data_IF_249435828752
#
_entry.id   IF_249435828752
#
_cell.length_a   1.000
_cell.length_b   1.000
_cell.length_c   1.000
_cell.angle_alpha   90.00
_cell.angle_beta   90.00
_cell.angle_gamma   90.00
#
_symmetry.space_group_name_H-M   'P 1'
#
loop_
_entity.id
_entity.type
_entity.pdbx_description
1 polymer ?
#
# COMPACT_ATOMS: atom_id res chain seq x y z
N UNK A 1 30.50 -4.70 19.97
CA UNK A 1 30.21 -4.56 18.61
C UNK A 1 29.17 -4.05 17.90
N UNK A 2 28.71 -3.17 16.68
CA UNK A 2 27.47 -2.82 16.41
C UNK A 2 26.91 -4.23 15.55
N UNK A 3 25.44 -3.96 15.32
CA UNK A 3 25.28 -5.09 14.49
C UNK A 3 24.95 -4.81 13.14
N UNK A 4 24.93 -3.54 12.48
CA UNK A 4 24.92 -2.40 11.53
C UNK A 4 26.29 -3.58 10.46
N UNK A 5 27.85 -3.04 11.35
CA UNK A 5 28.95 -3.17 11.16
C UNK A 5 29.16 -5.22 10.63
N UNK A 6 28.54 -5.82 11.89
CA UNK A 6 28.61 -7.53 11.60
C UNK A 6 27.44 -7.38 10.52
N UNK A 7 26.80 -7.21 10.16
CA UNK A 7 25.58 -6.89 9.04
C UNK A 7 26.43 -6.87 7.83
N UNK A 8 27.24 -5.66 7.43
CA UNK A 8 27.64 -5.48 6.82
C UNK A 8 28.97 -6.20 6.32
N UNK A 9 29.69 -6.82 6.87
CA UNK A 9 30.10 -7.57 6.81
C UNK A 9 30.31 -9.47 6.34
N UNK A 10 29.24 -9.01 6.92
CA UNK A 10 28.73 -10.95 6.27
C UNK A 10 27.88 -10.65 5.14
N UNK A 11 27.89 -9.79 4.29
CA UNK A 11 27.27 -9.09 3.11
C UNK A 11 28.52 -9.51 2.02
N UNK A 12 28.26 -10.38 1.26
CA UNK A 12 28.87 -11.18 0.01
C UNK A 12 29.11 -9.77 -0.88
N UNK A 13 30.59 -9.61 -1.22
CA UNK A 13 30.60 -7.97 -2.55
C UNK A 13 30.01 -8.70 -3.32
N UNK A 14 29.85 -7.16 -3.97
CA UNK A 14 29.29 -7.43 -5.29
C UNK A 14 29.54 -8.01 -6.45
N UNK A 15 31.07 -8.19 -6.59
CA UNK A 15 32.22 -8.69 -7.53
C UNK A 15 31.82 -10.44 -7.39
N UNK A 16 31.83 -10.80 -6.24
CA UNK A 16 31.68 -12.31 -5.81
C UNK A 16 30.63 -12.90 -6.31
N UNK A 17 29.15 -11.90 -5.81
CA UNK A 17 28.02 -12.38 -6.01
C UNK A 17 27.58 -12.45 -7.98
N UNK A 18 27.93 -11.42 -8.61
CA UNK A 18 27.29 -11.42 -9.75
C UNK A 18 28.58 -11.59 -10.44
N UNK A 19 28.31 -12.23 -11.76
CA UNK A 19 29.14 -12.49 -13.15
C UNK A 19 28.70 -11.48 -14.01
N UNK A 20 27.59 -11.20 -14.45
CA UNK A 20 26.95 -10.80 -15.82
C UNK A 20 25.68 -10.27 -15.52
N UNK A 21 25.09 -8.77 -15.66
CA UNK A 21 24.04 -8.36 -15.49
C UNK A 21 23.46 -7.90 -16.78
N UNK A 22 22.22 -7.83 -17.12
CA UNK A 22 21.73 -7.49 -18.41
C UNK A 22 19.96 -6.66 -17.99
N UNK A 23 20.40 -5.22 -18.48
CA UNK A 23 18.91 -4.74 -18.59
C UNK A 23 18.57 -4.35 -20.06
N UNK A 24 17.38 -4.52 -19.85
CA UNK A 24 16.90 -4.32 -21.64
C UNK A 24 17.59 -4.98 -22.33
N UNK A 25 17.97 -6.10 -22.56
CA UNK A 25 19.02 -6.84 -23.15
C UNK A 25 20.08 -6.44 -23.35
N UNK A 26 20.83 -5.25 -22.87
CA UNK A 26 22.29 -4.68 -22.70
C UNK A 26 22.70 -4.88 -21.79
N UNK A 27 24.14 -5.11 -21.89
CA UNK A 27 25.01 -5.97 -20.66
C UNK A 27 25.45 -4.19 -19.92
N UNK A 28 25.33 -4.31 -18.38
CA UNK A 28 25.47 -3.59 -17.21
C UNK A 28 26.49 -3.75 -16.32
N UNK A 29 26.59 -3.08 -16.10
CA UNK A 29 27.97 -3.04 -14.51
C UNK A 29 27.02 -3.23 -13.52
N UNK A 30 26.79 -4.84 -12.99
CA UNK A 30 26.16 -4.67 -11.86
C UNK A 30 26.17 -4.15 -10.76
N UNK A 31 27.08 -3.89 -10.25
CA UNK A 31 27.20 -3.08 -9.03
C UNK A 31 27.22 -1.52 -9.26
N UNK A 32 27.18 -1.24 -10.71
CA UNK A 32 26.42 0.16 -10.74
C UNK A 32 25.18 0.25 -10.72
N UNK A 33 24.13 -0.84 -10.91
CA UNK A 33 22.80 -0.79 -11.26
C UNK A 33 22.15 -1.44 -9.65
N UNK A 34 22.70 -2.37 -9.05
CA UNK A 34 22.04 -2.82 -8.00
C UNK A 34 22.39 -1.58 -6.76
N UNK A 35 22.17 -1.21 -5.97
CA UNK A 35 21.88 -0.43 -4.59
C UNK A 35 21.78 -1.43 -3.01
N UNK A 36 22.50 -0.89 -1.98
CA UNK A 36 22.25 -1.12 -0.93
C UNK A 36 21.26 -1.11 -0.31
N UNK A 37 20.49 -2.22 -0.19
CA UNK A 37 19.06 -2.29 0.62
C UNK A 37 19.10 -2.82 1.69
N UNK A 38 18.57 -2.29 3.00
CA UNK A 38 17.98 -2.50 4.72
C UNK A 38 17.00 -3.59 3.71
N UNK A 39 17.03 -4.67 4.77
CA UNK A 39 16.18 -5.25 5.19
C UNK A 39 15.83 -6.01 6.62
N UNK A 40 14.78 -7.16 6.89
CA UNK A 40 15.18 -7.50 7.77
C UNK A 40 15.84 -9.09 8.31
N UNK A 41 15.94 -9.69 6.96
CA UNK A 41 16.83 -10.64 6.79
C UNK A 41 18.52 -10.40 6.69
N UNK A 42 18.80 -9.16 6.94
CA UNK A 42 19.49 -8.48 6.61
C UNK A 42 20.55 -7.17 5.57
N UNK A 43 21.48 -6.65 5.05
CA UNK A 43 21.60 -6.01 3.86
C UNK A 43 21.72 -6.97 3.04
N UNK A 44 21.30 -6.40 1.87
CA UNK A 44 21.11 -7.20 0.26
C UNK A 44 21.21 -5.86 -0.62
N UNK A 45 21.72 -6.87 -2.11
CA UNK A 45 21.20 -5.70 -3.16
C UNK A 45 19.67 -5.52 -3.76
N UNK A 46 20.35 -4.14 -4.11
CA UNK A 46 18.01 -3.73 -4.49
C UNK A 46 18.69 -3.63 -6.16
N UNK A 47 17.60 -3.88 -7.36
CA UNK A 47 17.61 -3.15 -8.50
C UNK A 47 16.35 -2.37 -8.34
N UNK A 48 16.47 -0.98 -8.64
CA UNK A 48 15.55 -0.39 -9.02
C UNK A 48 14.59 0.15 -7.74
N UNK A 49 15.25 0.11 -6.56
CA UNK A 49 14.67 0.54 -5.65
C UNK A 49 14.14 2.10 -4.75
N UNK A 50 13.69 2.69 -4.53
CA UNK A 50 13.47 4.05 -4.21
C UNK A 50 14.15 3.90 -2.79
N UNK A 51 14.14 2.93 -1.80
CA UNK A 51 14.24 2.96 -0.41
C UNK A 51 15.85 2.10 -0.16
N UNK A 52 16.37 2.37 -1.08
CA UNK A 52 17.54 1.59 -1.40
C UNK A 52 18.68 2.77 -0.25
N UNK A 53 19.79 2.65 0.23
CA UNK A 53 20.49 3.80 1.09
C UNK A 53 20.89 4.69 0.22
N UNK A 54 20.78 4.33 -1.17
CA UNK A 54 21.95 5.80 -1.93
C UNK A 54 20.66 6.76 -2.43
N UNK A 55 19.08 6.16 -2.11
CA UNK A 55 18.34 7.17 -2.07
C UNK A 55 17.30 7.35 -1.27
N UNK A 56 17.62 7.44 -0.12
CA UNK A 56 16.98 8.38 0.97
C UNK A 56 16.63 9.66 0.71
N UNK A 57 16.50 10.20 -0.50
CA UNK A 57 16.48 11.98 -0.26
C UNK A 57 15.44 11.88 -1.43
N UNK A 58 15.01 10.77 -1.81
CA UNK A 58 13.67 10.85 -2.92
C UNK A 58 12.59 10.57 -2.43
N UNK A 59 11.85 11.77 -2.40
CA UNK A 59 10.47 11.61 -2.12
C UNK A 59 9.55 12.21 -3.12
N UNK A 60 7.99 12.20 -2.42
CA UNK A 60 6.85 12.52 -3.67
C UNK A 60 6.99 14.14 -3.34
N UNK A 61 7.16 14.80 -4.38
CA UNK A 61 7.12 16.21 -4.33
C UNK A 61 5.69 16.79 -4.62
N UNK A 62 5.31 15.97 -5.53
CA UNK A 62 3.57 16.62 -5.60
C UNK A 62 3.00 15.18 -6.83
N UNK A 63 1.81 15.37 -5.93
CA UNK A 63 0.37 14.27 -6.31
C UNK A 63 -0.11 15.59 -7.79
N UNK A 64 0.32 15.55 -9.19
CA UNK A 64 -0.36 16.23 -9.93
C UNK A 64 -0.80 15.18 -10.74
N UNK A 65 -2.25 14.78 -11.45
CA UNK A 65 -3.14 14.10 -11.99
C UNK A 65 -2.65 12.90 -12.29
N UNK A 66 -3.17 12.26 -11.02
CA UNK A 66 -2.58 10.66 -11.18
C UNK A 66 -1.26 9.98 -11.46
N UNK A 67 -0.03 10.71 -11.45
CA UNK A 67 0.87 10.50 -11.82
C UNK A 67 1.86 10.88 -10.19
N UNK A 68 2.43 9.64 -9.97
CA UNK A 68 3.76 9.77 -8.88
C UNK A 68 4.76 10.71 -9.25
N UNK A 69 4.97 12.27 -9.55
CA UNK A 69 5.89 13.04 -9.82
C UNK A 69 7.04 12.94 -8.74
N UNK A 70 8.34 12.21 -9.22
CA UNK A 70 9.80 12.21 -8.58
C UNK A 70 10.23 13.53 -8.28
N UNK A 71 10.65 14.35 -7.28
CA UNK A 71 11.59 15.24 -7.44
C UNK A 71 12.01 15.21 -8.79
N UNK A 72 11.94 16.50 -10.20
CA UNK A 72 12.71 16.26 -11.07
C UNK A 72 13.44 16.68 -11.15
N UNK A 73 14.23 16.97 -9.96
CA UNK A 73 16.13 17.33 -10.47
C UNK A 73 16.66 16.59 -9.79
N UNK A 74 16.37 15.44 -9.53
CA UNK A 74 17.50 14.10 -9.00
C UNK A 74 17.08 12.93 -10.02
N UNK A 75 17.74 12.92 -11.13
CA UNK A 75 17.59 12.03 -12.26
C UNK A 75 17.45 10.60 -11.43
N UNK A 76 18.45 9.66 -10.39
CA UNK A 76 18.28 9.05 -9.65
C UNK A 76 16.95 8.70 -8.69
N UNK A 77 16.32 9.19 -8.57
CA UNK A 77 14.64 9.62 -8.17
C UNK A 77 14.24 8.81 -9.11
N UNK A 78 14.07 8.55 -10.45
CA UNK A 78 13.44 7.96 -11.22
C UNK A 78 12.99 6.76 -10.95
N UNK A 79 12.53 5.46 -11.45
CA UNK A 79 13.21 4.68 -12.01
C UNK A 79 12.91 3.98 -13.61
N UNK A 80 13.57 3.28 -13.20
CA UNK A 80 13.67 2.28 -14.60
C UNK A 80 12.61 1.44 -15.23
N UNK A 81 12.67 1.81 -16.48
CA UNK A 81 11.35 1.80 -17.28
C UNK A 81 11.70 0.70 -18.35
N UNK A 82 11.08 -0.25 -18.79
CA UNK A 82 11.08 -0.94 -20.09
C UNK A 82 9.87 -1.07 -20.87
N UNK A 83 10.42 -0.97 -22.21
CA UNK A 83 8.77 -0.95 -23.06
C UNK A 83 8.77 -2.36 -24.00
N UNK A 84 9.69 -3.17 -23.42
CA UNK A 84 9.51 -4.20 -23.53
C UNK A 84 8.84 -5.45 -22.84
N UNK A 85 7.85 -6.95 -23.41
CA UNK A 85 7.87 -7.86 -22.18
C UNK A 85 8.28 -9.20 -22.51
N UNK A 86 8.24 -9.92 -21.90
CA UNK A 86 8.82 -11.42 -22.04
C UNK A 86 10.06 -11.99 -21.95
N UNK A 87 10.44 -13.37 -21.81
CA UNK A 87 12.01 -13.20 -21.33
C UNK A 87 13.17 -12.93 -21.71
N UNK A 88 14.10 -12.29 -20.81
CA UNK A 88 15.20 -11.75 -21.25
C UNK A 88 15.18 -9.64 -21.87
N UNK A 89 14.03 -9.62 -21.44
CA UNK A 89 13.73 -8.11 -21.89
C UNK A 89 13.64 -7.52 -20.44
N UNK A 90 13.75 -8.04 -18.99
CA UNK A 90 13.62 -7.06 -18.08
C UNK A 90 15.17 -7.05 -17.58
N UNK A 91 15.37 -7.74 -16.19
CA UNK A 91 17.01 -7.72 -15.59
C UNK A 91 17.08 -9.17 -16.07
N UNK A 92 18.09 -9.51 -16.34
CA UNK A 92 18.93 -11.19 -16.23
C UNK A 92 20.20 -10.44 -15.53
N UNK A 93 19.79 -11.73 -14.76
CA UNK A 93 21.61 -11.81 -13.57
C UNK A 93 21.82 -13.22 -13.92
N UNK A 94 23.48 -13.01 -14.18
CA UNK A 94 24.37 -14.37 -13.81
C UNK A 94 24.83 -14.30 -12.98
N UNK A 95 24.52 -15.06 -11.83
CA UNK A 95 25.31 -15.51 -10.26
C UNK A 95 26.53 -15.93 -10.58
N UNK A 96 27.43 -15.76 -10.43
CA UNK A 96 28.70 -16.55 -9.81
C UNK A 96 28.30 -17.47 -9.39
N UNK A 97 29.52 -19.06 -9.52
CA UNK A 97 28.82 -20.29 -8.76
C UNK A 97 29.37 -20.11 -7.75
N UNK A 98 28.83 -21.01 -6.79
CA UNK A 98 29.36 -21.45 -5.07
C UNK A 98 30.18 -22.40 -5.53
N UNK A 99 31.88 -22.43 -5.01
CA UNK A 99 32.52 -23.56 -5.16
C UNK A 99 32.80 -24.16 -3.75
N UNK A 100 31.75 -23.79 -2.81
CA UNK A 100 31.91 -24.17 -1.38
C UNK A 100 30.24 -24.93 -1.53
N UNK A 101 30.63 -26.22 -1.78
CA UNK A 101 29.81 -27.23 -1.27
C UNK A 101 29.40 -26.69 0.58
N UNK A 102 28.70 -26.70 1.06
CA UNK A 102 28.60 -27.26 2.32
C UNK A 102 28.44 -28.68 2.92
N UNK A 103 29.02 -29.12 3.53
CA UNK A 103 29.49 -30.53 4.31
C UNK A 103 28.13 -31.41 4.49
N UNK A 104 27.16 -30.49 4.34
CA UNK A 104 25.51 -31.33 4.37
C UNK A 104 24.83 -31.68 2.78
N UNK A 105 25.77 -30.89 1.79
CA UNK A 105 24.93 -30.92 0.52
C UNK A 105 23.70 -30.18 0.33
N UNK A 106 23.81 -29.03 1.27
CA UNK A 106 22.92 -27.40 1.35
C UNK A 106 23.79 -27.15 0.15
N UNK A 107 22.96 -26.87 -1.22
CA UNK A 107 23.72 -25.41 -2.14
C UNK A 107 23.08 -24.07 -1.21
N UNK A 108 23.61 -23.43 -0.82
CA UNK A 108 23.45 -22.04 -0.84
C UNK A 108 22.91 -21.19 -1.92
N UNK A 109 22.03 -20.61 -1.96
CA UNK A 109 20.50 -20.18 -2.88
C UNK A 109 20.86 -18.45 -1.93
N UNK A 110 20.77 -17.34 -3.34
CA UNK A 110 19.71 -15.99 -2.87
C UNK A 110 18.54 -16.35 -2.73
N UNK A 111 17.58 -15.15 -1.98
CA UNK A 111 16.26 -15.15 -1.37
C UNK A 111 16.42 -13.84 -2.59
N UNK A 112 15.09 -13.91 -3.95
CA UNK A 112 14.77 -12.88 -4.63
C UNK A 112 13.80 -12.72 -4.12
N UNK A 113 13.72 -11.16 -3.57
CA UNK A 113 12.07 -10.30 -3.26
C UNK A 113 11.45 -9.34 -4.91
N UNK A 114 10.52 -9.03 -4.50
CA UNK A 114 10.13 -8.39 -5.88
C UNK A 114 8.75 -7.81 -5.29
N UNK A 115 9.12 -6.40 -5.06
CA UNK A 115 8.45 -5.39 -4.23
C UNK A 115 8.25 -3.81 -5.15
N UNK A 116 7.04 -3.61 -5.38
CA UNK A 116 6.90 -1.95 -5.21
C UNK A 116 8.19 -0.71 -5.39
N UNK A 117 8.59 -0.13 -6.19
CA UNK A 117 9.89 0.89 -5.51
C UNK A 117 9.89 1.68 -4.61
N UNK A 118 8.78 2.12 -4.23
CA UNK A 118 8.77 2.87 -2.91
C UNK A 118 8.78 2.40 -1.56
N UNK A 119 8.42 0.79 -1.73
CA UNK A 119 7.44 -0.07 -0.62
C UNK A 119 9.18 -0.97 -0.31
N UNK A 120 9.38 -0.67 1.01
CA UNK A 120 10.40 -1.48 2.04
C UNK A 120 10.17 -3.00 1.89
N UNK A 121 11.22 -3.81 1.43
CA UNK A 121 10.69 -5.63 0.88
C UNK A 121 10.68 -6.12 2.59
N UNK A 122 9.54 -6.85 2.04
CA UNK A 122 9.08 -7.90 3.66
C UNK A 122 9.86 -8.88 3.93
N UNK A 123 10.38 -9.70 4.75
CA UNK A 123 11.19 -10.34 4.83
C UNK A 123 10.09 -11.60 4.85
N UNK A 124 10.31 -12.90 4.68
CA UNK A 124 9.75 -14.15 4.46
C UNK A 124 8.99 -13.90 3.04
N UNK A 125 8.60 -13.48 2.23
CA UNK A 125 8.12 -13.12 0.92
C UNK A 125 8.72 -13.73 -0.43
N UNK A 126 9.97 -13.81 -0.06
CA UNK A 126 11.12 -14.13 -0.99
C UNK A 126 11.38 -15.65 -1.64
N UNK A 127 11.74 -15.57 -2.84
CA UNK A 127 12.17 -17.20 -3.72
C UNK A 127 13.87 -17.26 -3.89
N UNK A 128 13.48 -18.42 -3.40
CA UNK A 128 14.81 -18.90 -3.17
C UNK A 128 15.47 -19.54 -4.82
N UNK A 129 16.23 -18.79 -5.17
CA UNK A 129 17.20 -18.87 -6.54
C UNK A 129 18.36 -20.28 -5.83
N UNK A 130 18.81 -20.94 -6.00
CA UNK A 130 19.56 -22.01 -5.58
C UNK A 130 20.70 -21.42 -6.98
N UNK A 131 21.96 -20.82 -6.12
CA UNK A 131 22.90 -21.11 -6.58
C UNK A 131 24.17 -22.19 -7.33
N UNK A 132 23.11 -22.82 -7.73
CA UNK A 132 23.84 -24.35 -8.20
C UNK A 132 23.72 -24.11 -10.01
N UNK A 133 24.44 -24.83 -10.55
CA UNK A 133 25.05 -25.38 -12.39
C UNK A 133 23.79 -25.67 -12.99
N UNK A 134 23.25 -24.55 -13.88
CA UNK A 134 22.01 -24.81 -14.83
C UNK A 134 21.11 -24.56 -14.27
N UNK A 135 20.75 -24.27 -13.15
CA UNK A 135 19.40 -23.38 -12.98
C UNK A 135 19.23 -22.48 -13.13
N UNK A 136 17.81 -21.78 -13.85
CA UNK A 136 17.28 -20.81 -14.05
C UNK A 136 16.16 -20.72 -13.27
N UNK A 137 15.86 -19.04 -12.60
CA UNK A 137 14.46 -18.87 -12.03
C UNK A 137 14.18 -17.94 -12.80
N UNK A 138 13.15 -18.26 -13.37
CA UNK A 138 12.28 -17.13 -14.12
C UNK A 138 10.93 -16.44 -13.16
N UNK A 139 10.92 -15.21 -13.43
CA UNK A 139 9.72 -14.90 -12.69
C UNK A 139 9.26 -13.65 -13.61
N UNK A 140 7.85 -14.15 -14.08
CA UNK A 140 6.99 -12.89 -14.88
C UNK A 140 6.18 -12.14 -13.63
N UNK A 141 6.33 -10.77 -14.29
CA UNK A 141 5.82 -10.08 -13.09
C UNK A 141 4.43 -9.59 -14.30
N UNK A 142 3.61 -9.09 -13.43
CA UNK A 142 2.50 -8.82 -14.12
C UNK A 142 1.91 -7.47 -12.56
N UNK A 143 2.19 -5.82 -13.20
CA UNK A 143 1.46 -5.27 -12.44
C UNK A 143 0.37 -5.23 -12.53
N UNK A 144 -0.53 -4.76 -11.37
CA UNK A 144 -1.40 -4.09 -10.81
C UNK A 144 -1.63 -2.78 -10.20
N UNK A 145 -2.26 -2.07 -10.95
CA UNK A 145 -2.52 -0.51 -10.67
C UNK A 145 -3.75 -0.32 -9.94
N UNK A 146 -3.80 0.15 -8.72
CA UNK A 146 -4.73 0.87 -8.43
C UNK A 146 -4.89 2.25 -8.36
N UNK A 147 -6.33 2.47 -8.75
CA UNK A 147 -6.37 4.21 -8.73
C UNK A 147 -7.99 4.39 -8.21
N UNK A 148 -7.52 5.82 -7.98
CA UNK A 148 -9.33 6.38 -7.41
C UNK A 148 -9.51 7.11 -8.26
N UNK A 149 -11.10 7.50 -8.83
CA UNK A 149 -11.95 8.29 -9.85
C UNK A 149 -11.65 9.65 -8.96
N UNK A 150 -11.47 10.84 -10.19
CA UNK A 150 -11.34 12.38 -9.78
C UNK A 150 -12.44 12.53 -8.81
N UNK A 151 -13.27 12.31 -8.79
CA UNK A 151 -14.85 12.36 -8.46
C UNK A 151 -14.66 11.90 -6.83
N UNK A 152 -14.19 10.63 -6.74
CA UNK A 152 -14.13 9.90 -5.30
C UNK A 152 -12.79 10.42 -4.44
N UNK A 153 -12.22 11.41 -4.98
CA UNK A 153 -10.79 12.08 -4.25
C UNK A 153 -11.19 13.89 -3.58
N UNK A 154 -12.46 13.77 -4.17
CA UNK A 154 -13.02 14.87 -3.78
C UNK A 154 -13.75 14.34 -2.31
N UNK A 155 -14.15 13.56 -1.91
CA UNK A 155 -14.30 13.39 -0.44
C UNK A 155 -13.42 13.03 0.59
N UNK A 156 -13.80 13.08 1.71
CA UNK A 156 -12.91 13.03 2.80
C UNK A 156 -12.32 11.65 2.92
N UNK A 157 -11.05 11.45 3.45
CA UNK A 157 -10.52 10.17 4.06
C UNK A 157 -11.26 9.04 4.72
N UNK A 158 -12.22 9.95 5.34
CA UNK A 158 -13.02 8.65 6.17
C UNK A 158 -14.31 8.41 5.29
N UNK A 159 -14.72 9.15 4.22
CA UNK A 159 -15.63 8.15 3.72
C UNK A 159 -15.49 7.41 2.17
N UNK A 160 -13.78 7.47 1.91
CA UNK A 160 -13.57 7.14 0.75
C UNK A 160 -13.07 6.05 1.17
N UNK A 161 -12.80 5.95 2.86
CA UNK A 161 -11.95 4.16 3.32
C UNK A 161 -10.49 4.04 2.32
N UNK A 162 -9.69 4.90 2.33
CA UNK A 162 -8.60 5.19 1.54
C UNK A 162 -8.10 6.53 1.94
N UNK A 163 -6.59 6.49 1.99
CA UNK A 163 -5.58 7.60 2.12
C UNK A 163 -4.74 8.28 1.00
N UNK A 164 -5.23 9.38 0.72
CA UNK A 164 -3.95 10.37 -0.54
C UNK A 164 -2.75 10.60 0.32
N UNK A 165 -1.53 9.87 -0.61
CA UNK A 165 0.01 10.13 0.06
C UNK A 165 -0.01 12.02 0.83
N UNK A 166 -0.79 12.90 0.73
CA UNK A 166 -0.44 13.89 0.95
C UNK A 166 -1.36 14.08 2.30
N UNK A 167 -2.05 12.76 3.05
CA UNK A 167 -2.89 12.74 3.73
C UNK A 167 -2.52 12.40 5.40
N UNK A 168 -1.13 11.60 5.12
CA UNK A 168 -0.51 10.95 5.78
C UNK A 168 0.95 10.41 5.43
N UNK A 169 1.47 11.60 5.81
CA UNK A 169 2.94 11.24 5.83
C UNK A 169 3.52 10.36 6.86
N UNK A 170 4.30 9.59 6.71
CA UNK A 170 5.14 8.45 7.27
C UNK A 170 6.47 9.39 7.62
N UNK A 171 6.92 9.14 9.38
CA UNK A 171 8.29 9.54 9.65
C UNK A 171 9.90 9.08 9.14
N UNK A 172 9.58 7.98 8.73
CA UNK A 172 10.89 6.96 8.60
C UNK A 172 10.75 6.98 7.35
N UNK A 173 9.61 6.71 6.27
CA UNK A 173 9.81 6.18 4.88
C UNK A 173 9.40 7.41 4.38
N UNK A 174 9.71 7.58 3.03
CA UNK A 174 8.77 9.03 1.83
C UNK A 174 8.03 8.75 0.79
N UNK A 175 7.47 7.57 1.29
CA UNK A 175 6.42 7.00 0.75
C UNK A 175 5.05 6.24 1.07
N UNK A 176 4.23 6.86 1.71
CA UNK A 176 3.25 6.27 1.94
C UNK A 176 3.00 5.07 1.17
N UNK A 177 2.72 3.71 1.58
CA UNK A 177 1.88 2.82 1.35
C UNK A 177 1.60 1.71 2.50
N UNK A 178 0.81 1.03 2.67
CA UNK A 178 0.19 0.26 3.66
C UNK A 178 1.09 -0.34 4.58
N UNK A 179 1.96 -0.95 3.27
CA UNK A 179 3.43 -2.02 3.97
C UNK A 179 4.13 -1.10 4.58
N UNK A 180 4.67 0.00 3.93
CA UNK A 180 5.58 0.98 4.95
C UNK A 180 4.79 1.46 6.36
N UNK A 181 3.57 1.57 6.73
CA UNK A 181 2.99 1.83 7.74
C UNK A 181 3.35 1.17 8.64
N UNK A 182 2.66 -0.26 8.01
CA UNK A 182 2.66 -1.52 9.14
C UNK A 182 4.03 -1.79 9.89
N UNK A 183 5.11 -1.29 8.97
CA UNK A 183 6.62 -1.26 9.14
C UNK A 183 7.09 -0.33 9.93
N UNK A 184 6.52 1.11 10.01
CA UNK A 184 6.64 1.83 10.71
C UNK A 184 6.33 1.76 12.13
N UNK A 185 4.61 1.28 12.08
CA UNK A 185 4.08 0.75 13.07
C UNK A 185 4.86 -0.33 13.93
N UNK A 186 5.54 -0.90 13.43
CA UNK A 186 6.50 -2.20 14.13
C UNK A 186 7.27 -1.29 14.59
N UNK A 187 7.98 -0.40 14.12
CA UNK A 187 9.50 0.26 14.38
C UNK A 187 9.38 1.11 15.91
N UNK A 188 7.70 1.35 15.81
CA UNK A 188 7.85 2.30 16.46
C UNK A 188 7.38 1.90 18.13
N UNK A 189 6.58 0.25 18.27
CA UNK A 189 6.16 -0.61 18.67
C UNK A 189 7.48 -0.99 19.64
N UNK A 190 8.60 -1.59 18.65
CA UNK A 190 9.75 -1.96 19.17
C UNK A 190 11.09 -0.97 19.60
N UNK A 191 11.08 0.36 19.13
CA UNK A 191 11.32 1.54 19.78
C UNK A 191 11.16 2.05 21.24
N UNK A 192 9.67 2.20 21.43
CA UNK A 192 9.43 2.36 22.63
C UNK A 192 9.18 1.27 23.40
N UNK A 193 9.12 0.10 23.31
CA UNK A 193 9.74 -1.27 24.56
C UNK A 193 10.86 -1.43 24.53
N UNK A 194 11.38 -1.34 23.81
CA UNK A 194 13.63 -1.75 23.68
C UNK A 194 14.04 -0.34 24.04
N UNK A 195 13.88 1.21 23.78
CA UNK A 195 14.60 1.79 23.74
C UNK A 195 15.44 1.77 22.66
N UNK A 196 15.93 1.27 21.41
CA UNK A 196 16.25 1.20 20.51
C UNK A 196 16.00 0.81 19.40
N UNK A 197 16.14 1.31 18.34
CA UNK A 197 16.43 1.02 16.87
C UNK A 197 16.90 -0.08 16.28
N UNK A 198 16.46 -1.76 15.85
CA UNK A 198 16.97 -2.49 14.88
C UNK A 198 18.04 -2.01 13.93
N UNK A 199 19.03 -2.57 13.50
CA UNK A 199 19.66 -2.21 12.22
C UNK A 199 18.99 -1.98 11.28
N UNK A 200 18.33 -2.90 10.85
CA UNK A 200 17.11 -2.39 9.13
C UNK A 200 16.34 -1.54 9.49
N UNK A 201 16.16 -0.61 10.46
CA UNK A 201 15.44 0.68 10.56
C UNK A 201 16.82 1.99 10.23
N UNK A 202 16.53 2.50 9.65
CA UNK A 202 17.41 3.90 9.21
C UNK A 202 16.36 5.16 9.84
N UNK A 203 16.04 5.50 11.02
CA UNK A 203 15.35 6.32 11.53
C UNK A 203 16.06 7.32 12.40
N UNK A 204 16.48 8.15 11.43
CA UNK A 204 17.49 9.43 11.58
C UNK A 204 16.74 10.29 12.54
N UNK A 205 15.55 10.60 12.79
CA UNK A 205 14.97 11.52 13.05
C UNK A 205 14.57 11.43 14.97
N UNK A 206 14.35 9.95 15.31
CA UNK A 206 14.10 9.19 16.43
C UNK A 206 15.05 9.64 17.59
N UNK A 207 16.52 10.19 16.73
CA UNK A 207 17.52 9.81 17.55
C UNK A 207 18.05 9.21 18.77
N UNK A 208 16.87 7.73 18.67
CA UNK A 208 17.59 6.19 19.17
C UNK A 208 19.30 5.31 18.77
N UNK A 209 19.66 4.95 19.34
CA UNK A 209 20.74 4.85 19.32
C UNK A 209 20.21 3.31 18.73
N UNK A 210 21.11 2.65 17.78
CA UNK A 210 21.07 1.26 17.17
C UNK A 210 20.82 0.34 18.05
N UNK A 211 20.44 -0.95 17.98
CA UNK A 211 20.27 -1.59 19.25
C UNK A 211 21.34 -3.11 18.69
N UNK A 212 22.39 -2.67 20.56
CA UNK A 212 23.12 -3.77 20.63
C UNK A 212 23.07 -5.25 20.47
N UNK A 213 23.73 -6.04 20.64
CA UNK A 213 23.57 -7.34 20.69
C UNK A 213 22.80 -8.01 22.22
N UNK A 214 23.36 -6.92 23.16
CA UNK A 214 22.48 -7.39 24.58
C UNK A 214 20.95 -7.18 24.65
N UNK A 215 20.32 -6.04 23.70
CA UNK A 215 19.33 -5.35 23.64
C UNK A 215 18.23 -6.76 22.65
N UNK A 216 18.74 -7.23 21.76
CA UNK A 216 18.28 -8.26 21.25
C UNK A 216 17.47 -9.46 21.90
N UNK A 217 18.03 -9.29 22.93
CA UNK A 217 17.34 -10.22 23.70
C UNK A 217 15.48 -9.86 24.31
N UNK A 218 15.61 -8.23 24.09
CA UNK A 218 14.48 -7.70 24.38
C UNK A 218 13.23 -7.69 22.87
N UNK A 219 14.16 -8.10 21.74
CA UNK A 219 13.77 -8.06 20.52
C UNK A 219 13.19 -9.74 20.41
N UNK A 220 14.26 -10.31 21.26
CA UNK A 220 13.51 -12.10 21.19
C UNK A 220 12.48 -12.30 22.02
N UNK A 221 12.47 -11.53 23.31
CA UNK A 221 10.83 -11.58 24.11
C UNK A 221 9.93 -11.34 24.02
N UNK A 222 10.07 -10.30 22.71
CA UNK A 222 8.60 -9.83 22.07
C UNK A 222 8.36 -10.10 20.67
N UNK A 223 8.58 -11.22 20.35
CA UNK A 223 9.25 -11.84 18.97
C UNK A 223 7.75 -11.71 18.18
N UNK A 224 7.11 -12.72 19.43
CA UNK A 224 5.61 -13.41 19.11
C UNK A 224 4.78 -11.98 18.67
N UNK A 225 4.45 -10.88 19.74
CA UNK A 225 3.99 -9.50 19.80
C UNK A 225 4.36 -8.94 18.04
N UNK A 226 5.59 -8.47 17.87
CA UNK A 226 5.92 -8.39 16.54
C UNK A 226 5.27 -9.04 15.38
N UNK A 227 5.53 -10.40 15.66
CA UNK A 227 5.27 -11.19 14.38
C UNK A 227 3.69 -10.83 14.12
N UNK A 228 2.97 -11.24 15.10
CA UNK A 228 0.96 -10.68 15.12
C UNK A 228 0.66 -9.11 14.24
N UNK A 229 1.69 -8.79 14.45
CA UNK A 229 1.45 -7.18 13.95
C UNK A 229 0.98 -7.02 12.62
N UNK A 230 1.68 -7.63 11.81
CA UNK A 230 0.97 -8.09 10.63
C UNK A 230 -0.17 -8.86 10.29
N UNK A 231 -1.23 -9.31 10.98
CA UNK A 231 -2.16 -10.29 11.03
C UNK A 231 -3.46 -9.27 11.72
N UNK A 232 -3.28 -8.51 12.33
CA UNK A 232 -4.25 -7.85 13.02
C UNK A 232 -5.04 -6.60 12.35
N UNK A 233 -4.22 -6.25 11.40
CA UNK A 233 -5.06 -5.21 10.22
C UNK A 233 -6.56 -6.00 9.91
N UNK A 234 -6.95 -7.15 9.67
CA UNK A 234 -8.12 -7.29 8.93
C UNK A 234 -9.11 -7.98 9.90
N UNK A 235 -8.93 -7.99 11.65
CA UNK A 235 -9.63 -7.97 12.81
C UNK A 235 -9.70 -7.01 13.49
N UNK A 236 -10.66 -6.42 13.48
CA UNK A 236 -11.23 -5.11 14.53
C UNK A 236 -11.70 -6.06 15.73
N UNK A 237 -11.05 -7.01 16.18
CA UNK A 237 -10.51 -7.61 17.59
C UNK A 237 -9.18 -7.94 17.65
N UNK A 238 -8.91 -7.35 18.88
CA UNK A 238 -7.86 -7.82 20.00
C UNK A 238 -6.48 -7.12 19.87
N UNK A 239 -6.43 -6.07 20.18
CA UNK A 239 -5.40 -5.91 21.49
C UNK A 239 -5.69 -4.76 22.17
N UNK A 240 -6.69 -4.97 22.79
CA UNK A 240 -6.59 -4.25 24.35
C UNK A 240 -5.93 -4.63 25.36
N UNK A 241 -5.04 -5.66 25.28
CA UNK A 241 -4.27 -6.47 26.13
C UNK A 241 -2.81 -5.91 26.05
N UNK A 242 -2.28 -5.16 26.65
CA UNK A 242 -0.69 -5.00 27.08
C UNK A 242 0.72 -3.99 26.45
N UNK A 243 -0.63 -3.26 24.93
CA UNK A 243 0.60 -2.06 24.83
C UNK A 243 -0.24 -1.40 24.40
N UNK A 244 -0.15 0.17 24.51
CA UNK A 244 -1.02 1.65 23.77
C UNK A 244 -0.06 1.63 22.75
N UNK A 245 -0.41 0.84 21.19
CA UNK A 245 -0.39 1.54 20.09
C UNK A 245 -0.89 1.02 19.29
N UNK A 246 -1.92 2.24 19.07
CA UNK A 246 -2.93 2.44 18.27
C UNK A 246 -2.15 2.64 16.46
N UNK A 247 -1.60 1.56 15.33
CA UNK A 247 -1.66 1.11 14.65
C UNK A 247 -2.69 1.42 13.40
N UNK A 248 -3.52 2.72 13.25
CA UNK A 248 -4.27 2.82 11.72
C UNK A 248 -3.11 2.85 10.81
N UNK A 249 -3.56 1.82 9.88
CA UNK A 249 -2.89 1.69 8.60
C UNK A 249 -4.09 1.62 7.69
N UNK A 250 -4.29 2.74 7.20
CA UNK A 250 -5.54 2.41 6.11
C UNK A 250 -5.04 2.09 4.57
N UNK A 251 -5.63 1.91 3.59
CA UNK A 251 -5.14 1.55 2.50
C UNK A 251 -5.09 2.65 1.44
N UNK A 252 -4.00 2.62 0.63
CA UNK A 252 -3.56 3.95 -0.07
C UNK A 252 -4.64 4.10 -1.68
N UNK A 253 -4.97 5.00 -1.14
CA UNK A 253 -5.88 5.20 -3.02
C UNK A 253 -5.53 5.00 -4.16
N UNK A 254 -3.91 5.50 -4.08
CA UNK A 254 -3.14 4.77 -5.80
C UNK A 254 -2.22 3.92 -4.61
N UNK A 255 -1.88 2.99 -5.68
CA UNK A 255 -1.16 1.55 -5.41
C UNK A 255 -0.52 1.19 -6.84
N UNK A 256 0.51 0.13 -6.38
CA UNK A 256 0.98 -0.82 -7.42
C UNK A 256 1.47 -1.80 -6.64
N UNK A 257 0.88 -3.11 -7.37
CA UNK A 257 1.41 -4.24 -6.51
C UNK A 257 1.67 -5.29 -7.93
N UNK A 258 2.58 -6.44 -7.72
CA UNK A 258 3.31 -7.22 -8.38
C UNK A 258 2.52 -8.63 -8.39
N UNK A 259 1.83 -9.27 -9.20
CA UNK A 259 1.92 -10.42 -8.85
C UNK A 259 2.53 -11.27 -9.45
N UNK A 260 3.71 -12.21 -9.18
CA UNK A 260 4.72 -13.28 -9.65
C UNK A 260 4.39 -14.55 -10.29
N UNK A 261 4.99 -14.98 -11.53
CA UNK A 261 4.51 -16.42 -11.29
C UNK A 261 5.76 -17.10 -11.73
N UNK A 262 5.86 -18.18 -11.38
CA UNK A 262 7.35 -18.08 -11.06
C UNK A 262 7.55 -19.38 -11.73
N UNK A 263 8.48 -19.53 -12.73
CA UNK A 263 9.07 -20.81 -13.52
C UNK A 263 10.61 -20.95 -12.85
N UNK A 264 10.41 -22.56 -13.00
CA UNK A 264 12.03 -23.08 -12.53
C UNK A 264 12.69 -23.73 -13.66
N UNK A 265 13.20 -23.79 -14.84
CA UNK A 265 14.46 -24.67 -15.46
C UNK A 265 15.40 -24.95 -15.72
N UNK A 266 15.92 -26.14 -16.13
CA UNK A 266 16.87 -26.53 -16.34
C UNK A 266 18.00 -25.87 -17.50
N UNK A 267 19.33 -24.92 -17.50
CA UNK A 267 19.46 -24.17 -18.72
C UNK A 267 20.17 -25.55 -19.49
N UNK A 268 19.38 -26.21 -20.10
CA UNK A 268 19.82 -27.32 -21.29
C UNK A 268 20.20 -25.76 -22.64
N UNK A 269 21.24 -26.32 -23.50
CA UNK A 269 22.31 -25.55 -24.11
C UNK A 269 22.17 -24.17 -24.12
N UNK A 270 23.50 -23.92 -23.54
CA UNK A 270 24.63 -23.22 -24.17
C UNK A 270 25.80 -24.15 -24.24
N UNK A 271 26.79 -23.99 -25.13
CA UNK A 271 27.64 -24.41 -25.78
C UNK A 271 28.49 -24.58 -23.88
N UNK A 272 28.98 -25.99 -23.90
CA UNK A 272 30.10 -26.05 -23.01
C UNK A 272 30.48 -25.14 -21.54
N UNK A 273 30.06 -25.82 -19.87
CA UNK A 273 30.29 -24.95 -18.75
C UNK A 273 29.53 -24.00 -18.61
N UNK A 274 28.24 -24.00 -18.49
CA UNK A 274 27.43 -22.81 -17.83
C UNK A 274 27.36 -23.73 -16.07
N UNK A 275 28.23 -22.85 -15.09
CA UNK A 275 28.20 -23.18 -13.58
C UNK A 275 27.68 -22.56 -13.10
N UNK A 276 26.96 -21.38 -13.66
CA UNK A 276 26.50 -20.33 -13.18
C UNK A 276 24.38 -20.35 -13.00
N UNK A 277 23.86 -19.82 -12.23
CA UNK A 277 22.77 -19.17 -11.72
C UNK A 277 22.33 -18.33 -12.59
N UNK A 278 21.49 -18.13 -13.02
CA UNK A 278 20.25 -17.14 -14.13
C UNK A 278 19.18 -17.32 -13.85
N UNK A 279 19.22 -15.11 -13.40
CA UNK A 279 17.92 -15.13 -12.83
C UNK A 279 17.29 -14.40 -14.07
N UNK A 280 15.78 -14.40 -14.31
CA UNK A 280 15.13 -13.41 -14.98
C UNK A 280 14.16 -12.77 -14.86
N UNK A 281 13.92 -11.95 -14.63
CA UNK A 281 12.85 -11.27 -14.12
C UNK A 281 12.41 -9.97 -14.92
N UNK A 282 10.99 -10.38 -15.93
CA UNK A 282 10.21 -9.65 -17.11
C UNK A 282 9.17 -9.53 -16.47
N UNK A 283 8.55 -8.35 -17.64
CA UNK A 283 7.41 -8.18 -17.16
C UNK A 283 6.08 -9.51 -18.36
N UNK A 284 5.31 -9.62 -17.37
CA UNK A 284 4.63 -10.88 -18.74
C UNK A 284 3.66 -10.50 -20.09
N UNK A 285 3.93 -9.44 -19.84
CA UNK A 285 2.66 -8.53 -20.78
C UNK A 285 3.22 -7.13 -21.08
N UNK A 286 3.07 -6.25 -21.99
CA UNK A 286 3.06 -4.73 -21.68
C UNK A 286 1.92 -4.27 -21.36
N UNK A 287 0.62 -4.53 -20.91
CA UNK A 287 -0.22 -3.85 -20.25
C UNK A 287 0.10 -4.26 -18.76
N UNK A 288 -0.74 -3.11 -18.14
CA UNK A 288 -0.88 -3.12 -16.40
C UNK A 288 -2.59 -3.59 -16.23
N UNK A 289 -2.86 -4.19 -15.36
CA UNK A 289 -4.37 -4.00 -14.64
C UNK A 289 -4.61 -3.12 -14.08
N UNK A 290 -5.83 -2.43 -14.71
CA UNK A 290 -5.72 -1.44 -13.54
C UNK A 290 -7.12 -1.52 -13.04
N UNK A 291 -7.08 -0.84 -11.35
CA UNK A 291 -8.05 -1.55 -10.64
C UNK A 291 -8.93 0.26 -10.16
N UNK A 292 -9.60 0.76 -10.84
CA UNK A 292 -10.47 1.84 -10.55
C UNK A 292 -11.36 1.99 -9.85
N UNK A 293 -11.42 2.62 -8.64
CA UNK A 293 -12.31 2.96 -7.36
C UNK A 293 -13.25 3.80 -7.62
N UNK A 294 -14.35 3.26 -7.95
CA UNK A 294 -15.56 4.76 -8.17
C UNK A 294 -16.39 4.93 -7.03
N UNK A 295 -17.31 5.64 -7.29
CA UNK A 295 -18.73 6.09 -6.17
C UNK A 295 -19.52 5.14 -6.73
N UNK A 296 -20.26 4.14 -5.93
CA UNK A 296 -21.28 3.44 -6.18
C UNK A 296 -22.64 4.10 -6.89
N UNK A 297 -23.42 5.36 -5.95
CA UNK A 297 -24.07 6.08 -6.13
C UNK A 297 -24.26 7.55 -5.48
N UNK A 298 -23.62 8.65 -6.51
CA UNK A 298 -23.86 9.90 -6.05
C UNK A 298 -25.06 10.56 -5.88
N UNK A 299 -24.95 11.63 -4.92
CA UNK A 299 -26.34 11.92 -4.27
C UNK A 299 -27.66 12.01 -5.52
N UNK A 300 -26.57 12.60 -6.97
CA UNK A 300 -27.83 13.18 -7.86
C UNK A 300 -28.16 11.45 -8.67
N UNK A 301 -27.40 10.64 -8.66
CA UNK A 301 -27.77 9.55 -9.41
C UNK A 301 -28.87 8.55 -8.48
N UNK A 302 -28.72 9.01 -7.25
CA UNK A 302 -29.82 8.82 -6.31
C UNK A 302 -31.18 9.10 -6.32
N UNK A 303 -30.58 10.35 -6.10
CA UNK A 303 -32.50 11.11 -6.51
C UNK A 303 -33.08 11.09 -7.57
N UNK A 304 -32.47 10.81 -9.08
CA UNK A 304 -32.53 10.02 -10.41
C UNK A 304 -33.10 8.88 -10.27
N UNK A 305 -32.83 8.00 -9.94
CA UNK A 305 -33.06 6.77 -9.17
C UNK A 305 -34.59 6.33 -8.55
N UNK A 306 -34.92 6.97 -7.24
CA UNK A 306 -35.34 7.22 -6.63
C UNK A 306 -36.85 7.97 -6.87
N UNK A 307 -36.90 8.67 -7.86
CA UNK A 307 -37.85 9.88 -8.91
C UNK A 307 -38.08 8.69 -9.99
N UNK A 308 -36.96 8.42 -10.98
CA UNK A 308 -37.84 7.36 -11.78
C UNK A 308 -38.95 6.13 -11.67
N UNK A 309 -37.96 5.51 -10.02
CA UNK A 309 -39.14 4.34 -9.38
C UNK A 309 -40.00 4.98 -9.24
N UNK A 310 -40.19 6.00 -8.08
CA UNK A 310 -41.56 7.06 -8.15
C UNK A 310 -42.97 7.06 -9.24
N UNK A 311 -41.72 7.46 -10.02
CA UNK A 311 -42.46 8.21 -11.56
C UNK A 311 -43.35 6.81 -12.52
N UNK A 312 -42.18 5.30 -12.49
CA UNK A 312 -42.70 4.55 -12.82
C UNK A 312 -44.34 3.42 -12.44
N UNK A 313 -43.94 3.66 -10.85
CA UNK A 313 -44.92 2.99 -9.96
C UNK A 313 -46.01 3.95 -10.00
N UNK A 314 -45.87 5.15 -9.16
CA UNK A 314 -47.22 6.05 -8.67
C UNK A 314 -47.82 6.88 -9.55
N UNK A 315 -46.77 7.23 -11.14
CA UNK A 315 -47.36 8.25 -11.76
C UNK A 315 -46.98 9.92 -11.14
N UNK A 316 -46.14 9.51 -10.00
CA UNK A 316 -45.89 10.76 -9.11
C UNK A 316 -44.66 11.10 -9.27
N UNK A 317 -44.82 12.56 -9.60
CA UNK A 317 -43.18 13.72 -9.95
C UNK A 317 -43.32 14.19 -8.82
N UNK A 318 -42.08 15.24 -8.26
CA UNK A 318 -41.75 16.08 -7.70
C UNK A 318 -42.90 16.98 -7.25
N UNK A 319 -43.39 17.56 -8.50
CA UNK A 319 -44.72 18.70 -8.65
C UNK A 319 -45.88 18.12 -8.50
N UNK A 320 -46.40 16.86 -8.79
CA UNK A 320 -47.26 15.74 -7.72
C UNK A 320 -47.15 15.93 -6.43
N UNK A 321 -46.32 15.88 -5.90
CA UNK A 321 -45.91 16.14 -4.41
C UNK A 321 -45.83 17.62 -3.70
N UNK A 322 -45.83 18.82 -4.54
CA UNK A 322 -46.05 19.84 -4.19
C UNK A 322 -47.13 20.46 -4.33
N UNK A 323 -48.04 19.79 -5.10
CA UNK A 323 -49.65 20.21 -5.36
C UNK A 323 -49.97 19.61 -4.30
N UNK A 324 -49.63 18.18 -3.56
CA UNK A 324 -50.45 17.53 -2.36
C UNK A 324 -49.98 18.04 -1.16
N UNK A 325 -49.17 18.82 -0.94
CA UNK A 325 -48.64 19.53 0.17
C UNK A 325 -49.47 20.53 -0.41
N UNK A 326 -49.46 21.55 -1.24
CA UNK A 326 -50.28 22.80 -1.01
C UNK A 326 -51.72 23.10 -0.66
N UNK A 327 -52.48 21.80 -1.50
CA UNK A 327 -53.70 21.27 -1.39
C UNK A 327 -53.68 21.21 0.73
N UNK A 328 -52.88 20.42 1.07
CA UNK A 328 -52.62 20.21 2.37
C UNK A 328 -53.17 20.79 3.42
N UNK A 329 -51.73 21.97 3.42
CA UNK A 329 -51.80 23.16 3.59
C UNK A 329 -53.25 24.34 3.44
N UNK A 330 -53.89 24.51 2.75
CA UNK A 330 -54.51 25.12 2.46
C UNK A 330 -56.16 25.03 2.94
N UNK A 331 -56.24 23.21 3.13
CA UNK A 331 -56.56 22.28 3.86
C UNK A 331 -56.79 22.23 5.59
N UNK A 332 -55.60 22.65 5.98
CA UNK A 332 -55.46 22.95 7.49
C UNK A 332 -55.98 24.35 7.83
N UNK A 333 -55.04 25.25 6.60
CA UNK A 333 -55.86 26.93 6.83
C UNK A 333 -57.37 27.09 7.02
N UNK A 334 -58.01 26.30 6.00
CA UNK A 334 -59.42 26.13 5.96
C UNK A 334 -60.16 25.62 7.28
N UNK A 335 -59.78 24.49 7.60
CA UNK A 335 -60.19 23.81 9.10
C UNK A 335 -59.69 24.72 10.29
N UNK A 336 -58.42 25.47 10.29
CA UNK A 336 -58.08 26.45 11.60
C UNK A 336 -58.81 27.47 11.17
N UNK A 337 -59.17 28.20 10.17
CA UNK A 337 -60.08 29.59 10.02
C UNK A 337 -61.28 29.08 10.30
N UNK A 338 -62.23 27.92 9.98
CA UNK A 338 -63.51 27.52 10.26
C UNK A 338 -63.49 27.06 12.18
N UNK A 339 -62.69 26.59 12.79
CA UNK A 339 -62.68 26.29 13.96
C UNK A 339 -62.56 27.83 14.86
N UNK A 340 -61.47 28.78 14.44
CA UNK A 340 -61.53 29.57 15.11
C UNK A 340 -62.73 30.49 14.87
N UNK A 341 -63.26 30.63 13.51
CA UNK A 341 -65.04 31.28 13.34
C UNK A 341 -65.86 30.77 14.06
N UNK A 342 -65.42 29.24 14.32
CA UNK A 342 -66.54 28.85 15.60
C UNK A 342 -66.41 29.23 17.36
N UNK A 343 -64.97 28.97 17.45
CA UNK A 343 -64.72 29.46 18.94
C UNK A 343 -65.36 30.98 19.22
N UNK A 344 -64.70 31.80 18.14
CA UNK A 344 -65.69 33.20 18.08
C UNK A 344 -66.98 33.21 17.89
N UNK A 345 -68.04 32.71 17.38
CA UNK A 345 -69.13 32.49 17.44
C UNK A 345 -70.05 31.74 19.05
N UNK A 346 -68.67 30.78 19.85
CA UNK A 346 -69.27 30.36 21.38
C UNK A 346 -68.94 31.72 21.82
N UNK A 347 -67.98 32.35 21.83
CA UNK A 347 -67.76 33.75 22.91
C UNK A 347 -68.41 34.98 22.41
N UNK A 348 -69.26 35.19 21.39
CA UNK A 348 -70.80 35.82 21.18
C UNK A 348 -72.23 35.10 21.55
N UNK A 349 -72.29 34.54 22.68
CA UNK A 349 -73.31 33.90 23.56
C UNK A 349 -73.90 34.82 24.18
N UNK A 350 -74.54 35.86 24.05
CA UNK A 350 -74.87 36.72 25.48
C UNK A 350 -75.94 35.73 26.49
N UNK A 351 -74.84 36.27 27.87
CA UNK A 351 -75.44 35.64 28.84
C UNK A 351 -76.93 35.98 28.84
N UNK A 352 -77.86 35.55 28.94
CA UNK A 352 -79.23 35.77 29.15
C UNK A 352 -79.51 35.73 30.52
N UNK A 353 -79.62 37.40 31.05
CA UNK A 353 -80.02 37.64 32.42
C UNK A 353 -81.47 36.50 32.72
N UNK A 354 -81.42 35.80 33.60
CA UNK A 354 -82.81 35.86 34.16
C UNK A 354 -82.71 37.33 35.26
N UNK A 355 -84.33 37.98 34.71
CA UNK A 355 -84.79 38.27 36.05
C UNK A 355 -85.88 38.11 36.36
N UNK A 356 -86.05 36.92 37.10
CA UNK A 356 -87.86 37.02 37.54
C UNK A 356 -87.93 37.09 39.15
N UNK A 357 -88.86 37.68 39.20
CA UNK A 357 -89.41 39.21 40.53
C UNK A 357 -89.08 38.35 42.16
#
# INVERSE_FOLDING_TARGET
MNVSDFMLESLPLCTDLFEMCYWNGERKNCCEIFSLQRTEEGFCYSFNSLTAETKKECYIRDFFMQSLLLNDQNPACTPRQTTSSGRYSGLTVVLKKDDQLLLNGFSRGINVLISPTYELPEAGSGVVLKRKSGRMLEIEVTPIIIECSSKLISYSSAKRECVLPQEKALKFNNFYSQTNCLIECRHNFISKNCNCQPYFFNDVTSGLPECNLEKLNCLANLSAEIRVMADLVYSNRILNMRNNTDCSCPVPCYGTMYNSLIKRSNLSVFDGEIQHGLLDVHFSNLGAVNYLRKISFSQQELIVSIGGTGNLFLGCSVISLMELVYYFFRGCVTILTRCLRKYRQRLIQPTRFGFYN
#
